data_IF_898080900279
#
_entry.id   IF_898080900279
#
_cell.length_a   1.000
_cell.length_b   1.000
_cell.length_c   1.000
_cell.angle_alpha   90.00
_cell.angle_beta   90.00
_cell.angle_gamma   90.00
#
_symmetry.space_group_name_H-M   'P 1'
#
loop_
_entity.id
_entity.type
_entity.pdbx_description
1 polymer ?
#
# COMPACT_ATOMS: atom_id res chain seq x y z
N UNK A 1 -24.51 -13.11 50.50
CA UNK A 1 -25.73 -12.73 49.84
C UNK A 1 -25.30 -10.62 49.33
N UNK A 2 -25.56 -10.00 49.85
CA UNK A 2 -24.65 -8.83 50.21
C UNK A 2 -23.54 -8.57 49.12
N UNK A 3 -22.28 -9.34 49.96
CA UNK A 3 -20.90 -9.35 48.82
C UNK A 3 -20.68 -9.85 47.42
N UNK A 4 -21.75 -10.86 47.25
CA UNK A 4 -21.76 -11.60 45.96
C UNK A 4 -22.60 -10.55 45.34
N UNK A 5 -23.58 -10.00 45.26
CA UNK A 5 -24.21 -9.15 44.74
C UNK A 5 -23.62 -7.90 43.92
N UNK A 6 -22.50 -7.57 44.72
CA UNK A 6 -21.65 -6.13 44.45
C UNK A 6 -20.19 -6.47 43.55
N UNK A 7 -20.28 -7.87 43.83
CA UNK A 7 -19.18 -8.62 42.56
C UNK A 7 -19.74 -8.97 41.72
N UNK A 8 -20.94 -9.12 41.14
CA UNK A 8 -21.11 -9.34 40.07
C UNK A 8 -21.96 -7.69 39.09
N UNK A 9 -21.94 -6.85 40.04
CA UNK A 9 -22.32 -5.65 39.26
C UNK A 9 -21.22 -4.97 38.78
N UNK A 10 -20.06 -5.47 39.55
CA UNK A 10 -18.51 -4.64 39.06
C UNK A 10 -17.86 -5.19 37.43
N UNK A 11 -18.34 -6.66 37.76
CA UNK A 11 -18.54 -7.42 36.72
C UNK A 11 -18.62 -7.15 35.26
N UNK A 12 -19.80 -6.74 35.07
CA UNK A 12 -20.69 -6.23 34.16
C UNK A 12 -20.14 -4.94 33.49
N UNK A 13 -19.90 -3.77 34.35
CA UNK A 13 -19.13 -2.48 34.08
C UNK A 13 -17.72 -2.55 32.93
N UNK A 14 -17.25 -3.43 33.04
CA UNK A 14 -16.24 -4.08 32.30
C UNK A 14 -16.25 -4.41 30.93
N UNK A 15 -17.08 -5.06 30.77
CA UNK A 15 -17.58 -5.54 29.83
C UNK A 15 -17.78 -4.81 28.51
N UNK A 16 -18.39 -3.70 29.28
CA UNK A 16 -18.89 -2.17 28.36
C UNK A 16 -17.75 -1.28 27.27
N UNK A 17 -16.52 -1.49 27.68
CA UNK A 17 -15.68 -0.92 27.10
C UNK A 17 -14.98 -1.81 25.72
N UNK A 18 -15.23 -2.80 24.86
CA UNK A 18 -14.82 -3.27 24.01
C UNK A 18 -15.63 -3.04 22.43
N UNK A 19 -16.14 -1.89 22.57
CA UNK A 19 -16.93 -1.66 21.29
C UNK A 19 -16.52 -0.25 20.68
N UNK A 20 -15.06 0.43 20.29
CA UNK A 20 -15.14 1.03 19.58
C UNK A 20 -13.48 1.08 19.01
N UNK A 21 -13.06 0.14 18.85
CA UNK A 21 -11.89 0.03 18.12
C UNK A 21 -11.70 -0.29 16.73
N UNK A 22 -12.22 -0.54 15.66
CA UNK A 22 -12.52 -0.60 14.27
C UNK A 22 -13.34 0.01 13.29
N UNK A 23 -12.72 0.31 12.16
CA UNK A 23 -13.19 1.09 10.98
C UNK A 23 -13.52 2.51 11.21
N UNK A 24 -12.24 3.33 11.65
CA UNK A 24 -12.15 4.31 11.35
C UNK A 24 -10.89 3.93 10.23
N UNK A 25 -10.96 4.37 8.61
CA UNK A 25 -9.81 3.55 7.27
C UNK A 25 -9.21 4.50 8.03
N UNK A 26 -7.84 3.98 8.00
CA UNK A 26 -6.84 5.09 8.25
C UNK A 26 -5.62 4.73 7.26
N UNK A 27 -5.73 6.04 6.14
CA UNK A 27 -4.64 5.69 5.44
C UNK A 27 -2.95 5.32 5.75
N UNK A 28 -2.67 4.51 5.13
CA UNK A 28 -1.17 3.61 5.83
C UNK A 28 -0.36 4.10 5.07
N UNK A 29 0.81 4.47 5.19
CA UNK A 29 2.07 5.07 4.66
C UNK A 29 2.19 3.32 3.65
N UNK A 30 1.99 3.06 2.82
CA UNK A 30 2.89 1.76 2.44
C UNK A 30 3.77 2.24 1.05
N UNK A 31 4.90 1.27 1.47
CA UNK A 31 6.24 1.73 0.19
C UNK A 31 6.37 0.57 -0.41
N UNK A 32 6.09 0.61 -1.58
CA UNK A 32 6.13 -0.34 -2.23
C UNK A 32 6.79 -0.19 -3.93
N UNK A 33 6.78 -1.35 -4.88
CA UNK A 33 6.83 -0.58 -6.18
C UNK A 33 5.27 -1.22 -7.20
N UNK A 34 5.13 -0.08 -7.84
CA UNK A 34 4.21 -0.35 -8.85
C UNK A 34 4.26 -1.24 -10.19
N UNK A 35 3.42 -2.12 -9.57
CA UNK A 35 3.77 -3.58 -10.79
C UNK A 35 2.38 -3.87 -11.51
N UNK A 36 2.21 -5.07 -12.01
CA UNK A 36 0.46 -5.50 -12.76
C UNK A 36 0.68 -6.33 -11.96
N UNK A 37 -0.64 -6.68 -12.01
CA UNK A 37 -1.09 -8.21 -11.39
C UNK A 37 -0.59 -9.20 -11.80
N UNK A 38 -0.15 -8.91 -12.49
CA UNK A 38 0.59 -10.70 -13.84
C UNK A 38 2.36 -10.72 -13.24
N UNK A 39 2.84 -9.86 -12.92
CA UNK A 39 4.25 -9.73 -12.66
C UNK A 39 4.18 -10.27 -10.96
N UNK A 40 3.64 -9.07 -10.39
CA UNK A 40 3.47 -8.82 -8.95
C UNK A 40 4.96 -8.73 -8.28
N UNK A 41 5.37 -9.67 -7.31
CA UNK A 41 6.86 -9.14 -6.33
C UNK A 41 7.95 -9.18 -7.72
N UNK A 42 7.52 -10.26 -8.77
CA UNK A 42 9.13 -10.69 -10.01
C UNK A 42 8.93 -8.64 -10.35
N UNK A 43 8.10 -8.10 -10.46
CA UNK A 43 8.14 -6.54 -11.25
C UNK A 43 8.57 -5.72 -9.97
N UNK A 44 9.60 -6.09 -9.21
CA UNK A 44 9.92 -5.25 -8.31
C UNK A 44 11.09 -4.61 -8.61
N UNK A 45 11.21 -3.97 -9.78
CA UNK A 45 12.50 -3.73 -10.61
C UNK A 45 12.59 -2.38 -11.18
N UNK A 46 13.31 -1.53 -11.38
CA UNK A 46 12.94 -0.24 -12.38
C UNK A 46 13.39 -0.79 -13.66
N UNK A 47 13.26 -2.05 -13.90
CA UNK A 47 13.56 -2.61 -15.61
C UNK A 47 12.01 -2.88 -16.04
N UNK A 48 11.20 -3.17 -14.99
CA UNK A 48 9.91 -3.54 -15.34
C UNK A 48 8.81 -2.29 -15.51
N UNK A 49 9.45 -1.09 -15.32
CA UNK A 49 8.82 -0.10 -15.82
C UNK A 49 7.71 -0.02 -17.12
N UNK A 50 8.81 -0.02 -18.23
CA UNK A 50 8.08 -0.18 -19.28
C UNK A 50 7.29 -1.89 -19.79
N UNK A 51 6.83 -2.99 -18.57
CA UNK A 51 6.85 -3.82 -19.12
C UNK A 51 5.17 -3.55 -18.38
N UNK A 52 5.24 -2.88 -17.03
CA UNK A 52 4.12 -2.35 -16.17
C UNK A 52 3.10 -1.11 -17.24
N UNK A 53 3.81 -0.60 -17.81
CA UNK A 53 3.04 0.38 -18.90
C UNK A 53 2.69 -0.34 -20.14
N UNK A 54 3.18 -1.27 -20.54
CA UNK A 54 2.49 -1.94 -21.84
C UNK A 54 1.41 -3.08 -21.23
N UNK A 55 1.07 -3.54 -19.98
CA UNK A 55 0.27 -4.49 -19.02
C UNK A 55 -0.71 -3.16 -19.03
N UNK A 56 -0.60 -1.86 -18.39
CA UNK A 56 -1.86 -0.96 -18.34
C UNK A 56 -2.51 -0.61 -19.54
N UNK A 57 -1.67 -0.30 -20.76
CA UNK A 57 -2.26 -0.10 -22.01
C UNK A 57 -2.99 -1.29 -22.37
N UNK A 58 -2.76 -2.50 -22.50
CA UNK A 58 -3.54 -3.34 -22.62
C UNK A 58 -4.97 -3.90 -21.61
N UNK A 59 -5.49 -2.88 -20.42
CA UNK A 59 -6.42 -3.00 -19.60
C UNK A 59 -5.82 -3.97 -18.30
N UNK A 60 -4.76 -4.42 -17.86
CA UNK A 60 -4.31 -4.84 -16.94
C UNK A 60 -4.82 -4.50 -15.61
N UNK A 61 -4.37 -5.02 -14.77
CA UNK A 61 -4.69 -4.10 -13.12
C UNK A 61 -3.43 -4.01 -12.45
N UNK A 62 -2.89 -2.63 -12.17
CA UNK A 62 -2.34 -2.22 -11.59
C UNK A 62 -2.12 -2.88 -10.28
N UNK A 63 -0.95 -3.17 -9.39
CA UNK A 63 -0.58 -4.10 -8.00
C UNK A 63 0.56 -3.19 -7.62
N UNK A 64 0.40 -2.76 -6.48
CA UNK A 64 1.23 -1.98 -5.81
C UNK A 64 1.92 -3.13 -4.81
N UNK A 65 3.25 -3.39 -4.73
CA UNK A 65 4.15 -5.15 -4.28
C UNK A 65 4.69 -4.10 -3.05
N UNK A 66 4.17 -4.44 -1.51
CA UNK A 66 5.01 -3.72 -0.77
C UNK A 66 6.54 -4.44 0.06
N UNK A 67 7.24 -3.91 -0.25
CA UNK A 67 8.20 -3.45 0.36
C UNK A 67 8.69 -4.57 1.53
N UNK A 68 7.58 -4.46 2.58
CA UNK A 68 7.14 -5.19 3.46
C UNK A 68 6.24 -6.07 3.97
N UNK A 69 7.27 -6.89 3.21
CA UNK A 69 6.47 -8.50 3.40
C UNK A 69 5.84 -9.01 1.90
N UNK A 70 6.40 -8.30 0.79
CA UNK A 70 6.40 -8.60 -0.51
C UNK A 70 4.86 -8.72 -0.77
N UNK A 71 3.66 -8.35 -0.25
CA UNK A 71 2.42 -8.29 -0.94
C UNK A 71 2.29 -7.86 -1.84
N UNK A 72 0.96 -8.26 -2.65
CA UNK A 72 0.90 -7.63 -3.80
C UNK A 72 -0.87 -7.56 -3.52
N UNK A 73 -0.98 -5.83 -3.41
CA UNK A 73 -2.06 -5.43 -3.13
C UNK A 73 -2.74 -4.57 -4.57
N UNK A 74 -3.57 -5.13 -5.25
CA UNK A 74 -4.63 -4.46 -6.46
C UNK A 74 -4.94 -3.01 -6.07
N UNK A 75 -4.54 -2.21 -6.95
CA UNK A 75 -4.45 -0.74 -6.73
C UNK A 75 -6.02 -0.81 -7.75
N UNK A 76 -6.63 -0.11 -6.53
CA UNK A 76 -7.93 0.29 -7.12
C UNK A 76 -8.47 1.72 -7.94
N UNK A 77 -7.40 2.51 -7.68
CA UNK A 77 -7.19 3.75 -8.95
C UNK A 77 -6.36 3.99 -9.12
N UNK A 78 -6.18 3.16 -10.72
CA UNK A 78 -5.04 2.73 -10.99
C UNK A 78 -4.62 4.93 -11.38
N UNK A 79 -5.27 5.36 -11.81
CA UNK A 79 -4.96 7.02 -12.34
C UNK A 79 -4.12 7.59 -11.02
N UNK A 80 -4.12 7.28 -9.89
CA UNK A 80 -3.42 7.47 -8.96
C UNK A 80 -1.77 7.72 -9.41
N UNK A 81 -1.44 6.53 -9.80
CA UNK A 81 -0.47 5.74 -10.49
C UNK A 81 0.21 5.94 -11.93
N UNK A 82 -0.76 6.65 -12.36
CA UNK A 82 -0.36 7.09 -13.72
C UNK A 82 1.12 7.67 -14.11
N UNK A 83 2.24 7.15 -14.83
CA UNK A 83 3.51 8.19 -14.92
C UNK A 83 4.03 7.45 -13.64
N UNK A 84 3.96 6.49 -13.24
CA UNK A 84 4.89 5.82 -11.76
C UNK A 84 5.09 4.34 -12.05
N UNK A 85 4.33 3.76 -12.73
CA UNK A 85 5.04 2.73 -13.41
C UNK A 85 6.06 2.10 -13.49
N UNK A 86 6.62 0.88 -12.11
CA UNK A 86 7.59 0.10 -11.92
C UNK A 86 8.36 1.18 -11.72
N UNK A 87 7.96 2.31 -11.09
CA UNK A 87 8.85 3.24 -10.31
C UNK A 87 8.64 2.75 -8.66
N UNK A 88 9.19 3.15 -7.94
CA UNK A 88 9.15 2.49 -5.85
C UNK A 88 8.69 3.72 -5.49
N UNK A 89 7.60 3.49 -4.99
CA UNK A 89 6.79 4.65 -4.65
C UNK A 89 6.42 4.72 -2.82
N UNK A 90 6.20 5.63 -2.37
CA UNK A 90 5.73 5.94 -0.92
C UNK A 90 4.33 6.18 -1.63
N UNK A 91 3.59 5.91 -0.67
CA UNK A 91 2.11 6.10 -0.81
C UNK A 91 1.33 6.04 0.28
N UNK A 92 0.59 6.77 0.66
CA UNK A 92 -0.57 6.65 1.73
C UNK A 92 -1.81 6.14 0.98
N UNK A 93 -2.83 5.70 1.55
CA UNK A 93 -4.07 5.11 1.05
C UNK A 93 -4.33 4.31 1.86
N UNK A 94 -5.99 3.98 1.57
CA UNK A 94 -6.46 3.15 2.34
C UNK A 94 -6.23 1.30 1.80
N UNK A 95 -5.80 0.24 2.95
CA UNK A 95 -5.62 -0.82 2.60
C UNK A 95 -6.29 -1.73 2.85
N UNK A 96 -7.07 -2.60 2.07
CA UNK A 96 -8.24 -3.22 2.01
C UNK A 96 -7.65 -4.55 1.71
N UNK A 97 -7.61 -5.59 2.93
CA UNK A 97 -7.41 -6.91 2.30
C UNK A 97 -5.90 -7.26 1.29
N UNK A 98 -6.71 -7.15 0.64
CA UNK A 98 -6.00 -7.75 -0.44
C UNK A 98 -5.63 -5.99 -1.37
N UNK A 99 -6.24 -5.18 -1.99
CA UNK A 99 -6.66 -3.93 -2.57
C UNK A 99 -5.97 -2.61 -1.77
N UNK A 100 -5.71 -1.59 -2.52
CA UNK A 100 -5.15 -0.50 -2.14
C UNK A 100 -6.04 0.91 -2.80
N UNK A 101 -6.25 1.82 -2.20
CA UNK A 101 -6.72 2.94 -2.82
C UNK A 101 -5.87 4.22 -2.51
N UNK A 102 -4.93 4.48 -3.51
CA UNK A 102 -3.88 5.23 -2.81
C UNK A 102 -4.33 6.87 -3.19
N UNK A 103 -3.99 7.72 -2.28
CA UNK A 103 -4.06 8.64 -2.07
C UNK A 103 -3.53 9.92 -3.18
N UNK A 104 -3.66 10.45 -4.14
CA UNK A 104 -3.47 11.10 -5.53
C UNK A 104 -2.64 11.98 -4.96
N UNK A 105 -2.43 12.79 -4.08
CA UNK A 105 -2.01 13.85 -3.51
C UNK A 105 -0.06 13.37 -2.33
N UNK A 106 -0.37 12.27 -2.22
CA UNK A 106 0.39 11.60 -1.56
C UNK A 106 1.59 10.52 -1.94
N UNK A 107 1.59 10.50 -3.22
CA UNK A 107 2.53 9.40 -3.82
C UNK A 107 3.77 10.31 -4.34
N UNK A 108 4.83 9.57 -3.41
CA UNK A 108 6.12 9.86 -3.44
C UNK A 108 7.50 9.37 -4.16
N UNK A 109 7.85 9.43 -4.87
CA UNK A 109 8.85 8.24 -5.90
C UNK A 109 10.03 8.02 -5.13
N UNK A 110 10.43 6.54 -4.34
CA UNK A 110 11.50 6.38 -3.76
C UNK A 110 12.22 6.37 -4.50
N UNK A 111 13.67 7.08 -4.67
CA UNK A 111 14.59 6.48 -5.89
C UNK A 111 15.13 5.17 -5.54
N UNK A 112 14.34 4.44 -6.74
CA UNK A 112 14.90 3.20 -6.70
C UNK A 112 16.53 2.56 -6.29
N UNK A 113 16.68 1.63 -4.86
CA UNK A 113 17.68 0.95 -4.75
C UNK A 113 18.62 0.40 -5.73
N UNK A 114 19.06 1.42 -6.81
CA UNK A 114 19.53 0.77 -8.22
C UNK A 114 20.06 2.04 -8.65
N UNK A 115 20.10 3.03 -8.62
CA UNK A 115 20.02 4.22 -8.82
C UNK A 115 21.34 4.58 -7.65
N UNK A 116 22.84 4.65 -8.20
CA UNK A 116 23.60 5.13 -8.11
C UNK A 116 24.13 5.70 -9.30
N UNK A 117 23.79 7.15 -9.57
CA UNK A 117 24.45 7.32 -10.60
C UNK A 117 23.53 7.20 -11.90
N UNK A 118 22.78 8.08 -12.19
CA UNK A 118 23.08 9.37 -13.39
C UNK A 118 23.05 10.75 -13.06
N UNK A 119 24.41 11.28 -12.12
CA UNK A 119 24.84 12.35 -12.06
C UNK A 119 24.87 11.84 -14.08
N UNK A 120 24.31 13.92 -14.26
CA UNK A 120 24.72 14.56 -16.01
C UNK A 120 26.07 14.88 -15.99
N UNK A 121 26.96 14.01 -16.50
CA UNK A 121 28.07 14.11 -17.05
C UNK A 121 28.51 13.60 -18.29
N UNK A 122 28.48 14.63 -19.22
CA UNK A 122 28.65 14.34 -20.61
C UNK A 122 27.50 13.55 -21.69
N UNK A 123 27.63 14.39 -22.32
CA UNK A 123 27.86 14.58 -24.49
C UNK A 123 27.59 15.97 -24.62
N UNK A 124 28.90 16.31 -25.23
CA UNK A 124 29.67 17.37 -25.92
C UNK A 124 29.15 18.53 -25.57
#
# INVERSE_FOLDING_TARGET
MKKLLLLTAALALVFSYVALAGAAGSSETVKGWVSDTKCGAKGMNAKHASCAKKCMGAGEKLALVTDKGQKVLTVSNPDALEGHEGHHVEVKGEVSADSIMVDKDSVKMLAAKGEKGSAMSDMH
#
